data_IF_516403815246
#
_entry.id   IF_516403815246
#
_cell.length_a   1.000
_cell.length_b   1.000
_cell.length_c   1.000
_cell.angle_alpha   90.00
_cell.angle_beta   90.00
_cell.angle_gamma   90.00
#
_symmetry.space_group_name_H-M   'P 1'
#
loop_
_entity.id
_entity.type
_entity.pdbx_description
1 polymer ?
#
# COMPACT_ATOMS: atom_id res chain seq x y z
N UNK A 1 -18.23 13.76 -22.37
CA UNK A 1 -18.90 13.21 -21.85
C UNK A 1 -18.82 13.18 -20.59
N UNK A 2 -18.00 13.03 -19.71
CA UNK A 2 -17.73 12.92 -18.22
C UNK A 2 -17.20 13.94 -16.95
N UNK A 3 -17.68 15.02 -17.32
CA UNK A 3 -17.92 16.17 -16.51
C UNK A 3 -19.23 17.20 -16.07
N UNK A 4 -20.40 16.17 -16.52
CA UNK A 4 -21.55 16.49 -16.01
C UNK A 4 -22.22 15.70 -14.59
N UNK A 5 -21.38 14.79 -14.07
CA UNK A 5 -21.83 13.92 -13.13
C UNK A 5 -21.18 14.90 -11.74
N UNK A 6 -20.45 15.72 -11.67
CA UNK A 6 -19.81 16.47 -10.79
C UNK A 6 -20.59 18.10 -10.04
N UNK A 7 -21.42 18.23 -11.27
CA UNK A 7 -22.24 19.83 -10.58
C UNK A 7 -23.66 19.04 -9.61
N UNK A 8 -24.41 17.78 -9.88
CA UNK A 8 -25.24 16.94 -9.37
C UNK A 8 -25.01 16.84 -8.08
N UNK A 9 -23.52 16.45 -7.40
CA UNK A 9 -23.26 15.55 -6.31
C UNK A 9 -22.85 17.26 -5.44
N UNK A 10 -22.54 18.53 -6.12
CA UNK A 10 -22.51 19.47 -5.75
C UNK A 10 -23.34 20.10 -5.22
N UNK A 11 -24.86 19.72 -5.92
CA UNK A 11 -25.84 20.62 -5.32
C UNK A 11 -26.85 19.53 -4.23
N UNK A 12 -25.97 18.48 -4.22
CA UNK A 12 -27.01 17.84 -2.67
C UNK A 12 -26.26 18.14 -1.48
N UNK A 13 -24.98 18.94 -1.93
CA UNK A 13 -24.40 19.39 -0.58
C UNK A 13 -24.54 20.75 0.26
N UNK A 14 -25.29 21.71 -0.56
CA UNK A 14 -25.97 23.00 -0.25
C UNK A 14 -27.51 22.54 0.28
N UNK A 15 -27.51 21.99 1.41
CA UNK A 15 -28.15 21.80 2.44
C UNK A 15 -28.14 23.45 3.20
N UNK A 16 -29.09 24.41 3.07
CA UNK A 16 -29.60 25.90 3.72
C UNK A 16 -29.05 25.58 5.35
N UNK A 17 -27.76 25.19 5.69
CA UNK A 17 -27.55 25.77 7.14
C UNK A 17 -28.78 26.95 7.80
N UNK A 18 -29.52 26.57 8.81
CA UNK A 18 -29.84 28.00 9.06
C UNK A 18 -28.99 28.50 10.28
N UNK A 19 -29.29 29.84 9.92
CA UNK A 19 -28.08 30.92 10.41
C UNK A 19 -28.02 30.39 12.15
N UNK A 20 -27.33 30.34 12.60
CA UNK A 20 -26.37 29.98 14.42
C UNK A 20 -26.38 31.04 14.93
N UNK A 21 -27.41 31.81 14.96
CA UNK A 21 -27.51 32.71 15.88
C UNK A 21 -28.67 32.70 17.14
N UNK A 22 -29.58 32.03 16.85
CA UNK A 22 -31.13 31.29 17.30
C UNK A 22 -30.88 29.88 18.89
N UNK A 23 -29.76 29.02 18.21
CA UNK A 23 -29.31 27.83 18.61
C UNK A 23 -28.70 28.03 19.74
N UNK A 24 -27.14 28.72 19.89
CA UNK A 24 -26.38 28.89 20.39
C UNK A 24 -26.93 28.99 22.12
N UNK A 25 -28.33 29.37 22.39
CA UNK A 25 -28.26 29.86 23.79
C UNK A 25 -29.15 28.48 24.72
N UNK A 26 -29.06 27.94 23.82
CA UNK A 26 -30.13 26.49 24.57
C UNK A 26 -29.07 25.51 25.28
N UNK A 27 -27.87 25.12 24.17
CA UNK A 27 -27.48 23.82 24.47
C UNK A 27 -25.90 23.54 24.93
N UNK A 28 -25.79 23.49 26.36
CA UNK A 28 -25.10 23.11 27.37
C UNK A 28 -25.02 21.91 27.80
N UNK A 29 -25.61 20.85 27.01
CA UNK A 29 -25.25 19.30 27.40
C UNK A 29 -24.90 18.78 25.84
N UNK A 30 -23.54 18.41 26.19
CA UNK A 30 -22.54 17.83 25.07
C UNK A 30 -23.48 16.46 24.24
N UNK A 31 -24.04 15.70 25.18
CA UNK A 31 -24.69 14.61 25.03
C UNK A 31 -26.01 14.65 24.01
N UNK A 32 -26.76 16.06 24.21
CA UNK A 32 -27.78 16.19 23.42
C UNK A 32 -27.07 16.66 22.36
N UNK A 33 -26.24 17.74 22.92
CA UNK A 33 -25.89 17.79 20.97
C UNK A 33 -25.42 16.83 19.70
N UNK A 34 -24.33 15.87 20.57
CA UNK A 34 -24.19 14.55 19.80
C UNK A 34 -25.44 13.69 19.23
N UNK A 35 -26.52 13.36 20.36
CA UNK A 35 -27.88 12.87 19.93
C UNK A 35 -28.60 13.62 18.41
N UNK A 36 -28.34 15.25 18.62
CA UNK A 36 -28.99 15.93 17.64
C UNK A 36 -28.20 15.55 16.05
N UNK A 37 -27.11 15.98 16.36
CA UNK A 37 -26.20 15.35 15.38
C UNK A 37 -26.26 14.47 14.77
N UNK A 38 -26.34 13.48 15.69
CA UNK A 38 -26.51 11.96 15.17
C UNK A 38 -27.98 11.64 14.26
N UNK A 39 -28.74 12.34 14.96
CA UNK A 39 -30.24 11.99 14.34
C UNK A 39 -30.62 12.75 13.20
N UNK A 40 -29.29 13.48 12.17
CA UNK A 40 -29.34 14.13 11.45
C UNK A 40 -28.82 13.35 10.01
N UNK A 41 -28.31 12.17 10.46
CA UNK A 41 -27.76 11.04 9.46
C UNK A 41 -28.85 10.12 8.96
N UNK A 42 -29.25 10.04 8.12
CA UNK A 42 -30.36 9.50 7.56
C UNK A 42 -29.87 7.94 7.30
N UNK A 43 -30.82 6.70 8.08
CA UNK A 43 -30.58 5.36 8.27
C UNK A 43 -30.00 4.88 6.56
N UNK A 44 -29.35 3.82 6.62
CA UNK A 44 -28.69 3.31 5.46
C UNK A 44 -30.09 2.39 4.59
N UNK A 45 -30.36 2.32 3.79
CA UNK A 45 -31.29 1.24 3.09
C UNK A 45 -30.45 0.24 2.58
N UNK A 46 -31.30 -0.98 2.92
CA UNK A 46 -30.35 -2.55 2.36
C UNK A 46 -29.72 -2.49 1.28
N UNK A 47 -29.74 -1.70 0.17
CA UNK A 47 -29.02 -1.58 -1.28
C UNK A 47 -28.08 -0.43 -0.98
N UNK A 48 -28.04 0.56 0.04
CA UNK A 48 -27.36 1.55 0.43
C UNK A 48 -26.04 0.54 1.16
N UNK A 49 -26.68 -0.50 2.21
CA UNK A 49 -25.59 -1.02 2.98
C UNK A 49 -24.90 -2.32 2.09
N UNK A 50 -25.62 -3.23 1.29
CA UNK A 50 -24.87 -3.87 0.42
C UNK A 50 -24.33 -3.00 -0.16
N UNK A 51 -23.98 -1.73 -1.03
CA UNK A 51 -23.09 -0.63 -2.05
C UNK A 51 -22.04 -0.52 -1.24
N UNK A 52 -21.81 -0.06 0.38
CA UNK A 52 -21.11 0.25 1.06
C UNK A 52 -20.41 -0.82 1.23
N UNK A 53 -20.50 -2.01 1.65
CA UNK A 53 -20.03 -3.08 2.16
C UNK A 53 -19.07 -3.47 0.39
N UNK A 54 -19.72 -3.77 -0.36
CA UNK A 54 -19.02 -3.81 -2.04
C UNK A 54 -17.77 -2.93 -2.05
N UNK A 55 -18.34 -1.71 -1.63
CA UNK A 55 -17.30 -0.42 -1.99
C UNK A 55 -16.27 -0.82 -1.04
N UNK A 56 -16.38 -1.03 0.05
CA UNK A 56 -15.01 -1.32 1.07
C UNK A 56 -14.50 -2.52 0.77
N UNK A 57 -14.85 -3.18 0.36
CA UNK A 57 -14.30 -4.81 -0.16
C UNK A 57 -13.40 -4.15 -1.54
N UNK A 58 -13.97 -3.92 -2.48
CA UNK A 58 -13.01 -3.78 -3.54
C UNK A 58 -11.92 -2.53 -3.17
N UNK A 59 -12.11 -1.44 -2.82
CA UNK A 59 -11.06 -0.13 -1.95
C UNK A 59 -10.29 -1.23 -1.17
N UNK A 60 -10.48 -1.91 -0.28
CA UNK A 60 -9.72 -3.20 0.49
C UNK A 60 -8.15 -3.86 -0.54
N UNK A 61 -8.97 -4.48 -1.82
CA UNK A 61 -8.72 -5.75 -2.45
C UNK A 61 -7.65 -4.52 -3.47
N UNK A 62 -7.88 -3.38 -3.86
CA UNK A 62 -7.17 -2.57 -4.63
C UNK A 62 -5.92 -2.08 -4.27
N UNK A 63 -6.34 -1.51 -2.64
CA UNK A 63 -5.40 -1.03 -1.66
C UNK A 63 -4.37 -1.98 -1.32
N UNK A 64 -4.44 -3.07 -1.20
CA UNK A 64 -4.07 -4.53 -1.15
C UNK A 64 -2.70 -4.63 -2.35
N UNK A 65 -3.64 -4.87 -3.48
CA UNK A 65 -2.74 -5.08 -4.81
C UNK A 65 -1.50 -4.01 -5.06
N UNK A 66 -2.17 -2.55 -4.88
CA UNK A 66 -1.08 -1.86 -4.67
C UNK A 66 -0.02 -1.40 -4.26
N UNK A 67 -0.12 -1.73 -2.44
CA UNK A 67 0.99 -1.76 -1.73
C UNK A 67 1.97 -2.98 -2.09
N UNK A 68 1.46 -3.73 -2.35
CA UNK A 68 1.94 -5.24 -2.12
C UNK A 68 2.85 -5.40 -3.55
N UNK A 69 2.84 -4.48 -4.69
CA UNK A 69 3.21 -4.59 -5.82
C UNK A 69 4.63 -4.18 -6.10
N UNK A 70 5.03 -3.85 -4.82
CA UNK A 70 7.09 -3.25 -4.60
C UNK A 70 7.82 -4.64 -4.33
N UNK A 71 8.88 -4.56 -4.24
CA UNK A 71 9.43 -5.89 -3.93
C UNK A 71 10.17 -6.24 -2.40
N UNK A 72 10.08 -4.58 -2.06
CA UNK A 72 10.04 -4.31 -0.49
C UNK A 72 8.83 -4.63 0.56
N UNK A 73 7.59 -4.32 -0.36
CA UNK A 73 6.49 -4.77 0.42
C UNK A 73 6.22 -6.69 0.57
N UNK A 74 6.80 -7.56 -0.85
CA UNK A 74 6.51 -8.51 -0.75
C UNK A 74 7.22 -9.21 -0.12
N UNK A 75 8.62 -8.68 0.32
CA UNK A 75 9.25 -9.36 0.96
C UNK A 75 9.19 -9.08 2.88
N UNK A 76 8.48 -7.55 2.64
CA UNK A 76 8.07 -7.61 4.33
C UNK A 76 7.15 -8.22 4.41
N UNK A 77 5.50 -8.45 3.57
CA UNK A 77 4.85 -9.57 3.58
C UNK A 77 5.54 -10.76 3.58
N UNK A 78 6.19 -11.43 2.99
CA UNK A 78 6.68 -12.66 3.24
C UNK A 78 7.53 -13.25 4.36
N UNK A 79 8.38 -12.17 4.76
CA UNK A 79 8.98 -11.95 6.44
C UNK A 79 7.48 -11.93 7.77
N UNK A 80 6.59 -11.72 7.18
CA UNK A 80 5.40 -11.60 8.44
C UNK A 80 5.07 -13.16 8.25
N UNK A 81 4.45 -13.39 6.97
CA UNK A 81 4.29 -14.83 6.74
C UNK A 81 4.98 -15.80 7.25
N UNK A 82 6.26 -15.79 7.00
CA UNK A 82 7.45 -17.15 7.72
C UNK A 82 7.09 -16.74 9.13
N UNK A 83 7.05 -15.55 10.00
CA UNK A 83 6.97 -15.47 11.76
C UNK A 83 5.82 -16.08 12.10
N UNK A 84 4.74 -16.38 11.25
CA UNK A 84 3.41 -16.85 11.28
C UNK A 84 3.52 -18.10 11.16
N UNK A 85 4.28 -18.92 10.19
CA UNK A 85 4.45 -19.92 9.85
C UNK A 85 5.21 -20.74 10.77
N UNK A 86 6.44 -20.14 11.39
CA UNK A 86 7.24 -20.19 12.71
C UNK A 86 6.20 -20.71 13.92
N UNK A 87 5.17 -19.71 14.11
CA UNK A 87 4.43 -19.62 15.15
C UNK A 87 4.73 -18.59 15.68
N UNK A 88 5.97 -17.72 15.93
CA UNK A 88 6.34 -16.31 16.19
C UNK A 88 5.26 -15.36 16.15
N UNK A 89 4.33 -15.32 15.47
CA UNK A 89 2.92 -14.57 15.47
C UNK A 89 2.26 -15.66 15.39
N UNK A 90 0.83 -14.82 16.41
CA UNK A 90 -0.53 -15.25 16.21
C UNK A 90 -0.64 -15.41 15.00
N UNK A 91 -1.49 -16.86 14.13
CA UNK A 91 -2.20 -17.01 12.70
C UNK A 91 -3.35 -15.86 13.07
N UNK A 92 -4.65 -15.70 14.06
CA UNK A 92 -5.81 -15.06 14.06
C UNK A 92 -5.53 -13.74 14.05
N UNK A 93 -4.75 -13.03 15.02
CA UNK A 93 -4.13 -11.73 14.38
C UNK A 93 -3.35 -11.09 13.46
N UNK A 94 -2.70 -12.42 12.63
CA UNK A 94 -2.67 -11.42 11.64
C UNK A 94 -3.37 -11.72 10.04
N UNK A 95 -3.96 -12.87 10.02
CA UNK A 95 -5.11 -13.37 8.82
C UNK A 95 -6.12 -12.36 8.92
N UNK A 96 -6.83 -12.57 7.94
CA UNK A 96 -8.14 -12.07 8.00
C UNK A 96 -9.46 -13.38 7.64
N UNK A 97 -9.53 -13.90 8.46
CA UNK A 97 -10.12 -15.10 9.01
C UNK A 97 -11.73 -14.89 8.98
N UNK A 98 -12.74 -15.27 8.78
CA UNK A 98 -14.10 -15.09 9.03
C UNK A 98 -14.02 -16.45 10.06
N UNK A 99 -14.34 -16.09 11.23
CA UNK A 99 -14.45 -16.86 12.76
C UNK A 99 -15.19 -18.31 12.31
N UNK A 100 -16.50 -18.08 11.28
CA UNK A 100 -17.23 -19.05 11.24
C UNK A 100 -16.97 -20.28 9.65
N UNK A 101 -15.63 -20.21 9.55
CA UNK A 101 -15.28 -20.66 8.34
C UNK A 101 -13.67 -21.32 9.03
N UNK A 102 -13.95 -22.45 9.30
CA UNK A 102 -12.37 -23.36 9.89
C UNK A 102 -12.04 -24.11 8.59
N UNK A 103 -12.69 -24.37 7.72
CA UNK A 103 -11.79 -24.75 6.16
C UNK A 103 -11.14 -23.22 5.92
N UNK A 104 -11.28 -22.41 6.11
CA UNK A 104 -10.72 -21.67 5.12
C UNK A 104 -8.88 -21.57 5.90
N UNK A 105 -9.19 -21.45 7.30
CA UNK A 105 -7.59 -21.76 8.24
C UNK A 105 -7.08 -22.88 7.89
N UNK A 106 -7.39 -23.86 7.51
CA UNK A 106 -6.63 -25.48 7.03
C UNK A 106 -6.32 -25.12 6.14
N UNK A 107 -6.52 -24.65 5.25
CA UNK A 107 -6.27 -24.49 3.52
C UNK A 107 -5.35 -23.45 3.53
N UNK A 108 -5.29 -22.26 4.04
CA UNK A 108 -4.71 -21.34 3.97
C UNK A 108 -2.92 -21.93 4.64
N UNK A 109 -3.30 -22.62 6.40
CA UNK A 109 -1.76 -23.28 6.33
C UNK A 109 -1.02 -24.38 5.84
N UNK A 110 -1.76 -25.24 4.82
CA UNK A 110 -1.63 -25.93 4.01
C UNK A 110 -0.80 -24.87 2.52
N UNK A 111 -1.59 -24.19 2.66
CA UNK A 111 -0.56 -23.35 1.06
C UNK A 111 0.80 -22.34 1.35
N UNK A 112 0.14 -21.91 2.41
CA UNK A 112 1.60 -21.00 3.17
C UNK A 112 3.11 -20.99 2.46
N UNK A 113 3.32 -22.52 3.03
CA UNK A 113 5.08 -23.00 2.67
C UNK A 113 5.39 -22.95 1.32
N UNK A 114 4.06 -23.72 0.29
CA UNK A 114 3.99 -23.48 -1.44
C UNK A 114 4.38 -21.90 -1.65
N UNK A 115 3.10 -21.31 -1.55
CA UNK A 115 3.36 -19.64 -1.78
C UNK A 115 4.71 -19.01 -1.72
N UNK A 116 5.06 -19.44 -0.16
CA UNK A 116 6.38 -18.74 0.38
C UNK A 116 7.04 -18.39 -0.62
N UNK A 117 7.90 -20.16 -0.95
CA UNK A 117 8.84 -20.79 -1.46
C UNK A 117 8.35 -20.27 -2.60
N UNK A 118 7.62 -19.97 -3.45
CA UNK A 118 7.59 -19.69 -4.89
C UNK A 118 7.82 -18.10 -5.05
N UNK A 119 7.41 -17.67 -4.30
CA UNK A 119 7.55 -16.10 -3.47
C UNK A 119 9.21 -15.42 -3.36
N UNK A 120 9.34 -16.43 -2.76
CA UNK A 120 10.87 -16.22 -2.41
C UNK A 120 11.75 -16.08 -3.53
N UNK A 121 11.38 -17.32 -4.38
CA UNK A 121 12.32 -18.35 -5.44
C UNK A 121 12.04 -16.70 -6.80
N UNK A 122 10.81 -16.04 -6.48
CA UNK A 122 10.16 -15.14 -7.79
C UNK A 122 11.34 -13.96 -7.21
N UNK A 123 10.81 -13.09 -6.20
CA UNK A 123 12.47 -12.50 -5.21
C UNK A 123 13.65 -12.15 -6.01
N UNK A 124 14.26 -13.50 -5.59
CA UNK A 124 15.76 -13.32 -5.52
C UNK A 124 15.60 -13.33 -7.45
N UNK A 125 14.91 -14.23 -8.60
CA UNK A 125 15.05 -13.40 -9.81
C UNK A 125 14.33 -12.50 -10.27
N UNK A 126 13.74 -11.52 -9.28
CA UNK A 126 13.59 -9.68 -9.46
C UNK A 126 14.94 -8.87 -9.15
N UNK A 127 15.35 -9.50 -8.01
CA UNK A 127 16.89 -8.70 -7.70
C UNK A 127 17.82 -9.15 -8.69
N UNK A 128 18.05 -10.37 -8.86
CA UNK A 128 19.28 -10.89 -10.36
C UNK A 128 18.59 -9.62 -11.50
N UNK A 129 17.45 -9.64 -12.00
CA UNK A 129 16.88 -8.72 -13.17
C UNK A 129 17.08 -7.36 -12.98
N UNK A 130 17.12 -6.57 -11.63
CA UNK A 130 16.98 -5.40 -11.11
C UNK A 130 18.62 -5.15 -11.31
N UNK A 131 19.26 -6.18 -10.66
CA UNK A 131 21.07 -6.15 -10.59
C UNK A 131 21.83 -6.12 -12.32
N UNK A 132 20.53 -6.67 -13.45
CA UNK A 132 21.16 -6.82 -14.69
C UNK A 132 20.91 -5.36 -15.17
N UNK A 133 19.88 -4.74 -14.79
CA UNK A 133 18.85 -3.27 -15.37
C UNK A 133 20.42 -1.95 -14.82
N UNK A 134 20.84 -2.65 -13.22
CA UNK A 134 22.40 -1.72 -13.39
C UNK A 134 23.07 -1.38 -14.09
N UNK A 135 23.10 -2.55 -14.69
CA UNK A 135 24.54 -3.39 -15.65
C UNK A 135 25.07 -2.07 -17.17
N UNK A 136 26.11 -1.31 -17.08
CA UNK A 136 26.64 0.17 -17.60
C UNK A 136 25.61 -0.25 -19.44
N UNK A 137 25.34 -1.24 -20.10
CA UNK A 137 25.14 -1.90 -21.48
C UNK A 137 24.26 -2.91 -21.43
N UNK A 138 22.94 -2.18 -21.87
CA UNK A 138 21.79 -3.20 -21.75
C UNK A 138 21.63 -1.70 -23.18
N UNK A 139 20.59 -3.03 -24.23
CA UNK A 139 19.72 -2.32 -25.24
C UNK A 139 18.67 -1.89 -24.66
N UNK A 140 18.20 -0.72 -25.05
CA UNK A 140 16.47 -0.35 -24.52
C UNK A 140 15.34 -1.39 -24.77
N UNK A 141 15.55 -2.11 -25.94
CA UNK A 141 14.38 -3.14 -26.07
C UNK A 141 14.52 -4.22 -24.27
N UNK A 142 15.83 -4.52 -24.74
CA UNK A 142 15.79 -5.48 -23.28
C UNK A 142 15.71 -4.89 -22.04
N UNK A 143 15.86 -4.36 -21.94
CA UNK A 143 15.56 -3.10 -20.55
C UNK A 143 13.95 -3.31 -20.69
N UNK A 144 13.19 -2.83 -21.90
CA UNK A 144 11.94 -2.59 -21.38
C UNK A 144 11.44 -4.76 -21.28
N UNK A 145 12.09 -5.46 -21.93
CA UNK A 145 11.58 -7.18 -21.96
C UNK A 145 12.30 -6.78 -20.38
N UNK A 146 12.83 -6.61 -19.59
CA UNK A 146 13.42 -7.03 -18.26
C UNK A 146 12.38 -6.47 -17.32
N UNK A 147 11.79 -5.04 -17.46
CA UNK A 147 10.83 -4.54 -16.33
C UNK A 147 9.52 -5.52 -16.47
N UNK A 148 8.90 -5.62 -18.12
CA UNK A 148 7.64 -6.59 -18.15
C UNK A 148 7.47 -7.82 -17.47
N UNK A 149 9.21 -8.31 -17.63
CA UNK A 149 9.20 -9.85 -16.96
C UNK A 149 9.20 -9.29 -15.70
N UNK A 150 9.88 -8.41 -14.70
CA UNK A 150 10.02 -8.13 -13.37
C UNK A 150 8.68 -7.23 -12.94
N UNK A 151 7.45 -7.11 -13.74
CA UNK A 151 6.27 -6.76 -13.46
C UNK A 151 5.45 -7.71 -13.49
N UNK A 152 5.31 -8.87 -14.26
CA UNK A 152 4.93 -9.83 -14.16
C UNK A 152 5.08 -10.71 -13.23
N UNK A 153 6.13 -11.02 -12.91
CA UNK A 153 6.72 -11.83 -11.45
C UNK A 153 6.44 -10.89 -10.24
N UNK A 154 6.23 -9.56 -10.02
CA UNK A 154 5.24 -9.27 -9.16
C UNK A 154 3.84 -9.14 -9.18
N UNK A 155 3.33 -9.24 -10.11
CA UNK A 155 2.00 -9.49 -10.10
C UNK A 155 1.60 -10.76 -9.32
N UNK A 156 2.58 -12.19 -9.92
CA UNK A 156 2.09 -13.42 -9.48
C UNK A 156 3.06 -13.96 -8.29
N UNK A 157 3.67 -12.34 -7.40
CA UNK A 157 3.97 -12.50 -6.02
C UNK A 157 2.42 -11.74 -5.33
N UNK A 158 1.91 -10.85 -5.78
CA UNK A 158 0.74 -10.23 -5.38
C UNK A 158 0.00 -11.10 -5.04
N UNK A 159 -0.69 -12.10 -6.41
CA UNK A 159 -1.75 -13.24 -6.45
C UNK A 159 -1.58 -14.68 -5.88
N UNK A 160 -0.07 -14.94 -5.24
CA UNK A 160 0.13 -15.70 -4.45
C UNK A 160 0.00 -14.94 -2.45
N UNK A 161 0.83 -13.99 -2.75
CA UNK A 161 -0.01 -13.11 -1.26
C UNK A 161 -1.71 -13.08 -1.04
N UNK A 162 -1.96 -12.85 -2.14
CA UNK A 162 -3.28 -12.59 -1.89
C UNK A 162 -4.34 -13.88 -1.38
N UNK A 163 -3.95 -14.92 -2.07
CA UNK A 163 -4.36 -16.36 -1.76
C UNK A 163 -4.33 -16.45 0.17
N UNK A 164 -3.08 -15.52 0.60
CA UNK A 164 -2.69 -16.19 2.06
C UNK A 164 -3.21 -15.08 3.04
N UNK A 165 -4.58 -13.74 2.45
CA UNK A 165 -5.42 -13.36 3.38
C UNK A 165 -4.67 -12.34 4.05
N UNK A 166 -3.53 -12.06 4.15
CA UNK A 166 -3.22 -10.98 4.82
C UNK A 166 -4.05 -9.88 5.50
N UNK A 167 -4.18 -9.50 6.56
CA UNK A 167 -5.01 -8.40 7.11
C UNK A 167 -4.64 -7.00 6.87
N UNK A 168 -5.05 -6.02 6.76
CA UNK A 168 -5.79 -4.92 6.05
C UNK A 168 -4.21 -4.03 6.90
N UNK A 169 -4.36 -4.27 8.30
CA UNK A 169 -3.44 -3.53 9.23
C UNK A 169 -1.90 -3.86 9.16
N UNK A 170 -1.55 -5.03 8.92
CA UNK A 170 -0.52 -5.53 8.55
C UNK A 170 0.14 -4.83 7.09
N UNK A 171 -0.43 -5.09 6.46
CA UNK A 171 -0.07 -4.03 4.68
C UNK A 171 -0.23 -2.38 4.88
N UNK A 172 -0.84 -2.00 5.98
CA UNK A 172 -0.87 -0.88 6.41
C UNK A 172 0.40 -0.49 7.19
N UNK A 173 1.22 -1.40 7.75
CA UNK A 173 2.10 -0.98 8.33
C UNK A 173 3.49 -1.08 7.41
N UNK A 174 2.89 -2.15 6.33
CA UNK A 174 3.95 -2.27 4.92
C UNK A 174 4.26 -1.12 4.43
N UNK A 175 2.66 -0.41 4.24
CA UNK A 175 2.72 1.14 3.22
C UNK A 175 3.28 2.29 4.18
N UNK A 176 3.71 2.35 5.38
CA UNK A 176 4.03 3.19 6.27
C UNK A 176 5.68 3.22 6.74
N UNK A 177 6.04 2.10 6.11
CA UNK A 177 7.60 1.52 5.74
C UNK A 177 7.72 1.86 4.26
N UNK A 178 7.04 1.47 3.18
CA UNK A 178 7.34 1.93 2.03
C UNK A 178 7.41 3.71 1.93
N UNK A 179 6.72 4.21 2.49
CA UNK A 179 6.49 5.54 2.30
C UNK A 179 7.60 6.27 3.36
N UNK A 180 8.34 5.66 4.39
CA UNK A 180 9.12 6.15 5.13
C UNK A 180 10.77 6.18 4.24
N UNK A 181 10.31 5.12 3.05
CA UNK A 181 11.88 4.76 2.11
C UNK A 181 11.61 5.77 1.27
N UNK A 182 10.46 6.11 0.84
CA UNK A 182 10.70 8.05 -0.10
C UNK A 182 10.57 8.46 0.11
N UNK A 183 10.51 8.61 1.53
CA UNK A 183 10.98 10.14 2.28
C UNK A 183 12.16 10.31 2.26
N UNK A 184 12.77 9.19 2.99
CA UNK A 184 13.80 9.25 2.86
C UNK A 184 15.11 9.47 1.33
N UNK A 185 14.58 9.11 0.44
CA UNK A 185 15.15 8.62 -0.86
C UNK A 185 15.06 10.71 -1.49
N UNK A 186 13.52 10.84 -0.96
CA UNK A 186 13.43 12.34 -1.46
C UNK A 186 14.82 13.12 -0.60
N UNK A 187 14.66 13.05 0.32
CA UNK A 187 16.16 13.53 1.17
C UNK A 187 16.88 13.96 0.99
N UNK A 188 17.78 12.54 0.57
CA UNK A 188 19.26 12.42 0.19
C UNK A 188 19.32 13.21 -1.61
N UNK A 189 17.79 13.08 -2.26
CA UNK A 189 17.79 13.91 -3.87
C UNK A 189 18.07 15.13 -3.43
N UNK A 190 17.39 15.72 -2.18
CA UNK A 190 17.54 17.25 -2.34
C UNK A 190 18.57 16.94 -1.74
N UNK A 191 19.47 16.60 -0.75
CA UNK A 191 20.86 16.86 -0.50
C UNK A 191 21.89 16.83 -1.86
N UNK A 192 21.72 15.91 -1.98
CA UNK A 192 22.76 15.90 -3.46
C UNK A 192 22.43 17.04 -4.14
N UNK A 193 21.51 17.47 -4.34
CA UNK A 193 21.18 18.68 -5.24
C UNK A 193 21.43 19.80 -4.69
N UNK A 194 22.37 20.17 -3.56
CA UNK A 194 22.65 21.37 -2.14
C UNK A 194 23.87 20.95 -2.52
N UNK A 195 24.34 19.96 -2.54
CA UNK A 195 26.29 19.05 -2.58
C UNK A 195 26.78 19.87 -4.13
N UNK A 196 26.09 19.89 -5.06
CA UNK A 196 26.22 20.35 -6.32
C UNK A 196 27.87 19.90 -6.61
N UNK A 197 28.72 20.46 -6.54
CA UNK A 197 30.08 20.03 -7.67
C UNK A 197 31.09 20.76 -6.72
N UNK A 198 30.43 21.09 -5.28
CA UNK A 198 31.00 20.80 -4.51
C UNK A 198 32.47 19.87 -4.02
N UNK A 199 34.13 20.47 -3.99
CA UNK A 199 35.10 19.55 -4.19
C UNK A 199 35.22 18.66 -2.48
N UNK A 200 34.97 19.59 -1.15
CA UNK A 200 34.98 19.36 -0.03
C UNK A 200 33.66 18.43 0.44
N UNK A 201 32.73 18.25 -0.33
CA UNK A 201 31.75 17.44 -0.11
C UNK A 201 31.41 16.65 -1.01
N UNK A 202 32.25 16.13 -1.57
CA UNK A 202 32.50 14.86 -2.99
C UNK A 202 32.51 13.44 -2.21
N UNK A 203 33.27 13.52 -0.90
CA UNK A 203 33.07 12.12 -0.05
C UNK A 203 31.55 11.77 0.34
N UNK A 204 30.69 12.98 0.72
CA UNK A 204 29.24 12.46 1.36
C UNK A 204 28.61 12.79 0.09
N UNK A 205 28.61 13.30 -1.14
CA UNK A 205 28.18 12.77 -2.13
C UNK A 205 28.04 11.38 -2.83
N UNK A 206 29.46 11.21 -2.43
CA UNK A 206 29.32 9.80 -3.23
C UNK A 206 28.52 8.51 -1.80
N UNK A 207 28.68 8.64 -0.84
CA UNK A 207 27.96 8.01 0.25
C UNK A 207 26.66 8.22 -0.48
N UNK A 208 25.80 9.44 -0.54
CA UNK A 208 24.55 9.57 -0.64
C UNK A 208 24.57 8.75 -2.19
N UNK A 209 25.02 8.73 -2.94
CA UNK A 209 24.47 8.19 -4.44
C UNK A 209 24.41 6.15 -3.80
N UNK A 210 25.33 6.28 -2.94
CA UNK A 210 25.31 4.60 -2.92
C UNK A 210 24.21 4.41 -1.98
N UNK A 211 24.00 5.25 -0.76
CA UNK A 211 22.30 5.05 -0.27
C UNK A 211 21.13 5.20 -1.09
N UNK A 212 21.21 5.82 -1.98
CA UNK A 212 20.17 5.85 -2.85
C UNK A 212 20.15 4.70 -4.16
N UNK A 213 20.95 4.04 -4.40
CA UNK A 213 21.42 3.04 -5.10
C UNK A 213 20.86 1.71 -4.25
N UNK A 214 21.20 1.13 -3.33
CA UNK A 214 20.74 0.47 -2.13
C UNK A 214 19.36 0.77 -1.67
N UNK A 215 18.84 1.77 -1.99
CA UNK A 215 17.11 1.86 -1.88
C UNK A 215 16.54 1.76 -2.88
N UNK A 216 17.04 1.87 -4.40
CA UNK A 216 16.43 1.47 -5.52
C UNK A 216 16.60 -0.18 -5.54
N UNK A 217 17.65 -0.80 -5.23
CA UNK A 217 17.87 -2.07 -5.11
C UNK A 217 16.82 -2.89 -4.24
N UNK A 218 16.66 -2.29 -2.89
CA UNK A 218 15.72 -2.96 -2.11
C UNK A 218 13.98 -2.90 -2.79
N UNK A 219 13.47 -1.37 -3.51
CA UNK A 219 12.34 -1.54 -3.73
C UNK A 219 12.41 -1.58 -5.45
N UNK A 220 13.05 -1.92 -6.38
CA UNK A 220 13.16 -2.62 -7.18
C UNK A 220 12.59 -1.95 -8.56
N UNK A 221 12.08 -0.86 -7.81
CA UNK A 221 11.64 0.16 -8.75
C UNK A 221 12.61 1.69 -8.66
N UNK A 222 11.98 2.94 -9.43
CA UNK A 222 12.44 3.94 -9.26
C UNK A 222 12.08 4.83 -8.52
N UNK A 223 12.05 5.73 -7.82
CA UNK A 223 11.54 6.67 -6.97
C UNK A 223 10.43 7.17 -7.65
N UNK A 224 10.05 7.74 -9.03
CA UNK A 224 8.88 8.06 -9.87
C UNK A 224 8.14 7.38 -9.65
N UNK A 225 8.07 6.02 -9.36
CA UNK A 225 7.42 4.85 -10.16
C UNK A 225 6.54 4.50 -8.75
N UNK A 226 7.74 4.80 -7.94
CA UNK A 226 7.22 4.70 -6.40
C UNK A 226 6.26 5.43 -5.88
N UNK A 227 6.34 6.94 -6.27
CA UNK A 227 5.78 7.97 -6.20
C UNK A 227 4.40 7.85 -6.61
N UNK A 228 4.07 7.23 -7.86
CA UNK A 228 3.19 6.85 -8.19
C UNK A 228 1.72 6.18 -7.80
N UNK A 229 2.34 5.37 -7.43
CA UNK A 229 1.66 4.03 -6.78
C UNK A 229 0.54 4.62 -5.63
#
# INVERSE_FOLDING_TARGET
SLWGADEATRRAAAVVMPTDAETRKRIDDPVRMYLTQMGEIPLLTRDQEIFLAKRIELTRKQFRRKVLASDEAISSAVVILRQVESGELPFDRTMKICISENLAKTTIIKRVPENLATAEKLLTRNQNDYDRLLARRIANAERDAIRQRMHARGQKCVQLLEELSLRTSRVQGIMKKLVGIYYKQQEIIARLAEIGNSREDAGEAVALREELVGFGALVGESTDHLKAR
#
